data_IF_280690449110
#
_entry.id   IF_280690449110
#
_cell.length_a   1.000
_cell.length_b   1.000
_cell.length_c   1.000
_cell.angle_alpha   90.00
_cell.angle_beta   90.00
_cell.angle_gamma   90.00
#
_symmetry.space_group_name_H-M   'P 1'
#
loop_
_entity.id
_entity.type
_entity.pdbx_description
1 polymer ?
#
# COMPACT_ATOMS: atom_id res chain seq x y z
N UNK A 1 2.69 17.89 -6.09
CA UNK A 1 2.27 18.09 -7.55
C UNK A 1 2.28 16.22 -8.14
N UNK A 2 3.26 15.93 -8.27
CA UNK A 2 3.12 14.57 -9.49
C UNK A 2 2.29 13.29 -8.29
N UNK A 3 2.50 13.44 -7.10
CA UNK A 3 1.75 12.34 -6.19
C UNK A 3 0.35 12.79 -5.81
N UNK A 4 0.35 14.18 -5.23
CA UNK A 4 -0.78 15.18 -5.12
C UNK A 4 -1.93 15.32 -6.23
N UNK A 5 -1.48 14.98 -7.74
CA UNK A 5 -2.33 14.97 -8.62
C UNK A 5 -2.45 13.60 -9.65
N UNK A 6 -1.57 12.46 -9.02
CA UNK A 6 -2.06 11.37 -9.53
C UNK A 6 -0.81 11.47 -11.08
N UNK A 7 -0.31 12.34 -11.19
CA UNK A 7 0.05 12.35 -12.36
C UNK A 7 0.96 11.39 -13.09
N UNK A 8 1.14 10.42 -13.87
CA UNK A 8 2.08 9.92 -14.26
C UNK A 8 3.45 10.30 -14.23
N UNK A 9 4.66 9.35 -13.58
CA UNK A 9 5.83 10.02 -13.51
C UNK A 9 6.75 10.44 -14.58
N UNK A 10 5.81 10.32 -15.85
CA UNK A 10 6.58 10.31 -17.42
C UNK A 10 6.61 12.29 -17.41
N UNK A 11 5.55 13.10 -16.67
CA UNK A 11 5.43 14.35 -16.63
C UNK A 11 6.29 14.93 -16.55
N UNK A 12 7.58 14.67 -15.83
CA UNK A 12 9.02 15.61 -15.91
C UNK A 12 10.08 14.89 -17.28
N UNK A 13 9.30 14.05 -18.04
CA UNK A 13 9.78 14.25 -19.47
C UNK A 13 9.19 15.13 -20.61
N UNK A 14 8.46 15.49 -20.26
CA UNK A 14 7.35 16.49 -21.43
C UNK A 14 8.05 17.86 -21.62
N UNK A 15 8.32 17.83 -22.88
CA UNK A 15 8.86 19.11 -23.25
C UNK A 15 8.11 20.40 -22.83
N UNK A 16 6.66 20.79 -22.74
CA UNK A 16 5.85 21.81 -22.05
C UNK A 16 6.31 21.81 -21.00
N UNK A 17 6.33 20.91 -19.92
CA UNK A 17 6.55 20.74 -18.53
C UNK A 17 7.77 21.18 -18.49
N UNK A 18 8.88 21.05 -18.72
CA UNK A 18 10.15 21.32 -18.91
C UNK A 18 10.65 22.67 -19.49
N UNK A 19 9.94 23.00 -20.62
CA UNK A 19 10.02 23.98 -20.53
C UNK A 19 9.74 25.72 -19.65
N UNK A 20 8.11 25.39 -19.33
CA UNK A 20 7.47 25.95 -18.03
C UNK A 20 8.69 25.78 -16.75
N UNK A 21 8.85 24.69 -16.41
CA UNK A 21 9.81 24.87 -15.16
C UNK A 21 10.89 25.41 -15.57
N UNK A 22 11.81 25.34 -16.35
CA UNK A 22 12.97 26.22 -16.81
C UNK A 22 12.62 27.81 -17.06
N UNK A 23 11.77 27.98 -17.26
CA UNK A 23 10.98 29.31 -17.56
C UNK A 23 10.99 29.99 -15.50
N UNK A 24 10.38 29.24 -15.27
CA UNK A 24 10.69 29.94 -13.83
C UNK A 24 11.36 29.53 -12.71
N UNK A 25 12.67 28.53 -12.94
CA UNK A 25 13.50 28.63 -12.12
C UNK A 25 14.76 28.06 -13.58
N UNK A 26 15.39 28.77 -14.17
CA UNK A 26 16.29 28.29 -14.61
C UNK A 26 17.49 27.64 -14.11
N UNK A 27 18.12 27.25 -12.69
CA UNK A 27 18.95 27.28 -12.51
C UNK A 27 18.36 25.40 -12.33
N UNK A 28 17.22 25.61 -12.61
CA UNK A 28 16.65 23.80 -11.62
C UNK A 28 16.65 23.04 -12.23
N UNK A 29 17.75 21.87 -11.86
CA UNK A 29 17.48 20.56 -12.88
C UNK A 29 16.22 19.81 -12.18
N UNK A 30 15.54 19.54 -13.94
CA UNK A 30 14.10 18.83 -12.98
C UNK A 30 14.54 17.27 -13.16
N UNK A 31 14.31 16.87 -12.06
CA UNK A 31 14.63 15.35 -12.02
C UNK A 31 14.12 14.46 -12.80
N UNK A 32 15.01 13.43 -13.01
CA UNK A 32 14.39 12.14 -14.12
C UNK A 32 13.10 11.32 -13.36
N UNK A 33 12.53 10.24 -14.41
CA UNK A 33 11.42 9.41 -13.81
C UNK A 33 11.73 8.87 -13.13
N UNK A 34 13.39 8.31 -13.14
CA UNK A 34 13.57 7.28 -12.14
C UNK A 34 14.02 7.19 -10.97
N UNK A 35 14.40 9.08 -10.87
CA UNK A 35 14.89 9.95 -9.54
C UNK A 35 13.82 10.11 -8.80
N UNK A 36 12.48 10.74 -9.40
CA UNK A 36 11.25 10.79 -8.76
C UNK A 36 11.40 9.58 -8.23
N UNK A 37 10.88 8.58 -8.48
CA UNK A 37 10.92 7.13 -8.50
C UNK A 37 11.17 6.90 -6.92
N UNK A 38 12.58 6.96 -7.14
CA UNK A 38 13.40 6.46 -6.25
C UNK A 38 12.84 7.57 -4.76
N UNK A 39 12.69 8.93 -4.83
CA UNK A 39 12.49 9.80 -3.93
C UNK A 39 11.05 9.39 -3.39
N UNK A 40 9.77 9.35 -4.10
CA UNK A 40 8.81 8.65 -3.73
C UNK A 40 8.64 7.45 -3.14
N UNK A 41 9.25 6.54 -2.97
CA UNK A 41 9.77 5.11 -2.40
C UNK A 41 10.56 5.42 -0.92
N UNK A 42 11.59 6.65 -1.10
CA UNK A 42 11.90 6.75 0.14
C UNK A 42 11.32 7.67 1.25
N UNK A 43 10.41 8.29 0.42
CA UNK A 43 9.22 9.03 1.22
C UNK A 43 8.20 8.39 1.76
N UNK A 44 8.17 7.35 1.11
CA UNK A 44 6.90 6.07 1.44
C UNK A 44 7.63 5.52 2.44
N UNK A 45 8.99 5.18 2.40
CA UNK A 45 9.68 3.98 3.88
C UNK A 45 9.24 4.85 5.00
N UNK A 46 9.37 6.26 5.06
CA UNK A 46 9.71 7.26 6.11
C UNK A 46 8.24 7.03 6.94
N UNK A 47 7.04 7.06 6.16
CA UNK A 47 5.69 7.05 6.44
C UNK A 47 5.24 6.13 6.61
N UNK A 48 5.94 4.81 6.03
CA UNK A 48 5.45 3.77 6.45
C UNK A 48 5.80 3.19 7.80
N UNK A 49 6.92 3.85 8.39
CA UNK A 49 7.47 3.69 9.65
C UNK A 49 7.00 4.50 10.50
N UNK A 50 6.36 5.67 10.65
CA UNK A 50 5.43 6.19 11.26
C UNK A 50 4.26 5.81 11.33
N UNK A 51 3.79 5.77 9.97
CA UNK A 51 2.42 4.69 10.38
C UNK A 51 2.27 3.65 11.17
N UNK A 52 3.63 2.54 11.46
CA UNK A 52 3.52 1.13 11.90
C UNK A 52 3.78 1.65 13.71
N UNK A 53 4.92 2.81 13.81
CA UNK A 53 4.97 3.32 15.25
C UNK A 53 3.78 3.92 16.11
N UNK A 54 2.78 4.90 14.95
CA UNK A 54 1.58 5.20 15.42
C UNK A 54 0.42 3.84 16.00
N UNK A 55 0.38 3.10 14.92
CA UNK A 55 -0.11 1.74 15.17
C UNK A 55 0.29 0.75 16.51
N UNK A 56 1.47 1.09 16.93
CA UNK A 56 2.00 0.40 17.87
C UNK A 56 1.66 0.64 19.15
N UNK A 57 1.49 2.30 19.10
CA UNK A 57 0.75 2.65 20.44
C UNK A 57 -0.96 2.47 20.41
N UNK A 58 -1.45 1.96 19.52
CA UNK A 58 -3.18 1.97 19.74
C UNK A 58 -3.44 0.78 20.38
N UNK A 59 -4.49 1.13 21.72
CA UNK A 59 -4.76 -0.01 22.48
C UNK A 59 -6.21 -0.83 21.87
N UNK A 60 -6.51 -0.40 20.77
CA UNK A 60 -8.00 -1.83 20.38
C UNK A 60 -7.42 -2.09 19.59
N UNK A 61 -8.35 -3.01 19.43
CA UNK A 61 -7.91 -4.05 18.49
C UNK A 61 -7.90 -3.68 17.24
N UNK A 62 -7.62 -4.55 16.32
CA UNK A 62 -7.91 -4.60 14.67
C UNK A 62 -8.16 -5.40 13.91
N UNK A 63 -9.50 -4.30 12.94
CA UNK A 63 -9.80 -5.31 11.87
C UNK A 63 -8.98 -5.01 10.81
N UNK A 64 -8.85 -6.16 9.86
CA UNK A 64 -8.02 -5.92 8.61
C UNK A 64 -8.88 -6.52 7.15
N UNK A 65 -9.31 -6.18 6.27
CA UNK A 65 -10.06 -6.29 5.25
C UNK A 65 -8.57 -6.63 4.36
N UNK A 66 -9.22 -7.82 3.05
CA UNK A 66 -8.19 -8.03 2.00
C UNK A 66 -8.84 -8.09 0.49
N UNK A 67 -8.56 -7.06 -0.22
CA UNK A 67 -9.11 -6.96 -1.42
C UNK A 67 -8.15 -8.08 -1.91
N UNK A 68 -8.52 -8.88 -3.36
CA UNK A 68 -7.80 -9.47 -4.33
C UNK A 68 -8.48 -9.35 -5.31
N UNK A 69 -7.71 -8.71 -6.48
CA UNK A 69 -8.47 -8.85 -7.65
C UNK A 69 -6.95 -9.69 -8.96
N UNK A 70 -7.51 -9.91 -9.75
CA UNK A 70 -6.46 -10.31 -11.14
C UNK A 70 -6.85 -9.47 -12.41
N UNK A 71 -5.84 -8.35 -12.52
CA UNK A 71 -6.01 -7.41 -13.71
C UNK A 71 -6.04 -7.91 -15.13
N UNK A 72 -7.30 -8.09 -15.72
CA UNK A 72 -7.71 -8.59 -16.83
C UNK A 72 -6.15 -8.22 -18.02
N UNK A 73 -5.93 -7.00 -18.00
CA UNK A 73 -4.52 -6.82 -19.14
C UNK A 73 -3.55 -7.28 -18.71
N UNK A 74 -2.71 -7.83 -17.53
CA UNK A 74 -1.80 -8.74 -17.79
C UNK A 74 -1.42 -9.99 -17.18
N UNK A 75 -2.53 -10.07 -16.64
CA UNK A 75 -2.84 -11.38 -15.93
C UNK A 75 -2.16 -11.80 -14.78
N UNK A 76 -2.02 -10.46 -13.70
CA UNK A 76 -1.54 -10.61 -12.90
C UNK A 76 -2.36 -10.32 -11.56
N UNK A 77 -2.40 -10.85 -10.27
CA UNK A 77 -2.91 -11.31 -9.54
C UNK A 77 -2.05 -9.39 -8.17
N UNK A 78 -3.16 -9.36 -7.65
CA UNK A 78 -2.79 -8.06 -6.68
C UNK A 78 -3.56 -8.17 -5.10
N UNK A 79 -3.11 -7.99 -4.29
CA UNK A 79 -3.79 -8.20 -3.08
C UNK A 79 -3.98 -6.71 -2.19
N UNK A 80 -4.52 -6.23 -1.78
CA UNK A 80 -4.35 -5.13 -1.00
C UNK A 80 -4.73 -5.10 0.30
N UNK A 81 -4.04 -4.89 1.12
CA UNK A 81 -4.14 -4.86 2.72
C UNK A 81 -4.90 -3.98 3.46
N UNK A 82 -5.88 -3.55 4.35
CA UNK A 82 -6.51 -2.36 4.92
C UNK A 82 -6.73 -2.75 5.86
N UNK A 83 -5.79 -1.88 7.27
CA UNK A 83 -6.22 -2.00 8.61
C UNK A 83 -7.21 -0.98 9.06
N UNK A 84 -7.65 -1.13 9.81
CA UNK A 84 -9.38 -0.28 10.26
C UNK A 84 -9.36 -0.65 11.81
N UNK A 85 -9.14 0.46 12.60
CA UNK A 85 -9.26 0.48 13.99
C UNK A 85 -9.79 1.90 14.75
N UNK A 86 -10.16 2.02 15.89
CA UNK A 86 -10.72 3.55 16.36
C UNK A 86 -9.30 3.94 17.24
N UNK A 87 -9.14 5.01 16.92
CA UNK A 87 -7.75 5.52 17.81
C UNK A 87 -8.14 6.59 19.06
N UNK A 88 -7.47 7.15 19.90
CA UNK A 88 -7.89 7.36 21.00
C UNK A 88 -8.99 8.71 21.07
N UNK A 89 -8.97 9.49 20.31
CA UNK A 89 -9.92 10.22 19.36
C UNK A 89 -11.57 10.24 19.42
N UNK A 90 -11.61 8.48 19.21
CA UNK A 90 -12.58 7.52 19.30
C UNK A 90 -12.62 7.71 17.16
N UNK A 91 -11.65 7.99 16.72
CA UNK A 91 -11.73 8.20 15.28
C UNK A 91 -11.98 7.00 14.83
N UNK A 92 -12.44 6.58 13.38
CA UNK A 92 -12.23 5.42 12.87
C UNK A 92 -11.73 5.66 11.85
N UNK A 93 -10.20 5.02 12.23
CA UNK A 93 -9.26 4.90 10.73
C UNK A 93 -8.83 3.78 9.83
N UNK A 94 -8.13 4.25 9.20
CA UNK A 94 -8.23 3.30 7.60
C UNK A 94 -6.67 3.71 7.51
N UNK A 95 -5.98 2.71 7.46
CA UNK A 95 -4.79 2.39 6.79
C UNK A 95 -4.44 1.30 5.99
N UNK A 96 -3.58 1.80 4.46
CA UNK A 96 -3.38 0.40 3.69
C UNK A 96 -1.89 0.13 4.49
N UNK A 97 -1.77 -1.28 4.67
CA UNK A 97 -0.97 -1.82 4.98
C UNK A 97 0.04 -1.65 3.99
N UNK A 98 -0.55 -2.58 3.00
CA UNK A 98 0.50 -3.21 1.60
C UNK A 98 -0.72 -3.44 0.33
N UNK A 99 -0.08 -3.06 -0.39
CA UNK A 99 -0.30 -2.99 -2.06
C UNK A 99 0.71 -3.91 -2.75
N UNK A 100 0.64 -5.42 -2.66
CA UNK A 100 1.45 -6.56 -3.53
C UNK A 100 0.92 -7.30 -4.87
N UNK A 101 2.00 -7.47 -5.71
CA UNK A 101 1.65 -8.62 -6.65
C UNK A 101 1.88 -9.63 -6.20
N UNK A 102 0.63 -10.46 -6.37
CA UNK A 102 0.66 -12.05 -5.77
C UNK A 102 0.64 -12.50 -7.15
N UNK A 103 2.02 -13.65 -7.10
CA UNK A 103 2.48 -14.20 -8.50
C UNK A 103 0.98 -15.48 -8.73
N UNK A 104 1.11 -15.88 -9.35
CA UNK A 104 0.43 -17.53 -9.64
C UNK A 104 1.51 -18.84 -9.22
N UNK A 105 0.65 -19.35 -8.58
CA UNK A 105 -1.13 -19.87 -8.11
C UNK A 105 -1.28 -19.36 -7.08
N UNK A 106 -2.81 -18.66 -7.63
CA UNK A 106 -3.27 -17.87 -6.08
C UNK A 106 -4.01 -18.61 -5.21
N UNK A 107 -3.17 -19.58 -4.74
CA UNK A 107 -3.56 -20.49 -4.00
C UNK A 107 -3.67 -20.00 -2.01
N UNK A 108 -4.60 -20.40 -1.41
CA UNK A 108 -5.02 -20.13 -0.36
C UNK A 108 -3.77 -20.05 0.51
N UNK A 109 -2.85 -20.86 0.87
CA UNK A 109 -1.73 -20.89 1.18
C UNK A 109 -0.58 -20.06 1.06
N UNK A 110 -0.25 -19.23 -0.31
CA UNK A 110 0.02 -18.30 -0.46
C UNK A 110 -0.46 -16.73 -0.28
N UNK A 111 -1.49 -16.82 -0.14
CA UNK A 111 -2.49 -15.28 0.06
C UNK A 111 -2.08 -15.38 1.74
N UNK A 112 -2.26 -16.66 2.07
CA UNK A 112 -2.24 -16.49 4.05
C UNK A 112 -1.13 -16.31 4.17
N UNK A 113 -0.39 -16.55 3.73
CA UNK A 113 1.76 -16.63 4.04
C UNK A 113 2.01 -15.01 3.64
N UNK A 114 1.11 -13.97 2.26
CA UNK A 114 1.57 -13.02 2.18
C UNK A 114 0.95 -11.72 3.65
N UNK A 115 -0.35 -12.50 3.55
CA UNK A 115 -1.25 -11.60 5.02
C UNK A 115 -0.68 -11.82 6.22
N UNK A 116 -0.07 -12.74 6.58
CA UNK A 116 0.49 -13.42 7.73
C UNK A 116 2.01 -12.30 7.84
N UNK A 117 2.77 -12.45 6.72
CA UNK A 117 3.94 -11.61 6.73
C UNK A 117 3.65 -10.03 7.01
N UNK A 118 2.22 -10.10 6.31
CA UNK A 118 1.94 -8.21 6.59
C UNK A 118 1.50 -8.12 7.76
N UNK A 119 0.94 -8.94 8.44
CA UNK A 119 0.47 -8.59 9.94
C UNK A 119 1.69 -8.28 10.84
N UNK A 120 2.76 -9.39 10.62
CA UNK A 120 3.71 -9.58 11.48
C UNK A 120 4.89 -8.30 11.25
N UNK A 121 5.01 -7.98 10.06
CA UNK A 121 5.72 -6.49 9.56
C UNK A 121 4.85 -5.46 10.23
N UNK A 122 4.32 -5.36 10.77
CA UNK A 122 3.34 -4.31 11.30
C UNK A 122 2.67 -4.61 12.33
N UNK A 123 3.28 -5.90 13.52
CA UNK A 123 3.36 -5.77 14.85
C UNK A 123 1.47 -5.81 15.10
N UNK A 124 0.84 -6.60 14.41
CA UNK A 124 -0.46 -6.42 14.58
C UNK A 124 -1.02 -7.95 14.73
N UNK A 125 0.03 -8.98 14.41
CA UNK A 125 -0.27 -10.55 14.99
C UNK A 125 -1.25 -10.91 16.32
N UNK A 126 -0.94 -9.88 17.39
CA UNK A 126 -1.57 -10.25 18.35
C UNK A 126 -2.66 -8.93 18.88
N UNK A 127 -2.90 -8.41 18.00
CA UNK A 127 -4.16 -7.07 18.09
C UNK A 127 -5.06 -7.53 17.00
N UNK A 128 -5.07 -8.28 16.13
CA UNK A 128 -6.13 -8.58 15.20
C UNK A 128 -7.70 -9.22 16.00
N UNK A 129 -8.20 -8.75 15.56
CA UNK A 129 -10.00 -9.04 16.38
C UNK A 129 -11.14 -9.58 14.79
N UNK A 130 -10.65 -9.36 14.00
CA UNK A 130 -11.02 -9.95 12.50
C UNK A 130 -10.12 -9.39 11.00
N UNK A 131 -10.25 -10.57 10.64
CA UNK A 131 -10.27 -10.71 9.00
C UNK A 131 -11.48 -11.01 8.43
N UNK A 132 -11.30 -9.85 7.10
CA UNK A 132 -12.53 -9.70 6.04
C UNK A 132 -11.95 -9.91 4.70
N UNK A 133 -12.47 -10.90 4.05
CA UNK A 133 -11.83 -11.42 2.81
C UNK A 133 -12.43 -11.02 1.90
N UNK A 134 -12.15 -10.83 0.30
CA UNK A 134 -13.08 -10.57 -0.56
C UNK A 134 -14.37 -11.94 -0.89
N UNK A 135 -15.42 -11.78 -2.00
CA UNK A 135 -15.86 -13.01 -2.15
C UNK A 135 -15.10 -13.74 -3.38
N UNK A 136 -13.77 -14.06 -2.77
CA UNK A 136 -13.09 -15.00 -3.88
C UNK A 136 -13.08 -16.58 -3.23
N UNK A 137 -13.63 -18.08 -4.29
CA UNK A 137 -13.66 -19.10 -3.55
C UNK A 137 -12.19 -19.83 -2.80
N UNK A 138 -10.96 -19.03 -3.43
CA UNK A 138 -9.63 -19.70 -2.80
C UNK A 138 -9.88 -19.19 -1.00
N UNK A 139 -10.15 -18.08 -0.67
CA UNK A 139 -10.36 -16.98 0.54
C UNK A 139 -11.19 -18.69 1.99
N UNK A 140 -11.91 -19.73 1.23
CA UNK A 140 -12.74 -20.41 2.11
C UNK A 140 -11.88 -21.02 2.15
N UNK A 141 -10.49 -21.69 2.14
CA UNK A 141 -9.36 -22.28 2.26
C UNK A 141 -8.15 -21.84 3.20
N UNK A 142 -8.28 -20.30 3.59
CA UNK A 142 -7.33 -19.68 4.26
C UNK A 142 -7.00 -20.52 5.82
N UNK A 143 -5.78 -21.27 5.86
CA UNK A 143 -5.80 -21.35 6.79
C UNK A 143 -5.70 -20.28 8.60
N UNK A 144 -4.98 -18.81 8.11
CA UNK A 144 -5.16 -18.40 8.68
C UNK A 144 -6.93 -17.51 9.09
N UNK A 145 -7.52 -17.79 8.59
CA UNK A 145 -8.62 -16.92 8.51
C UNK A 145 -9.99 -18.09 9.00
N UNK A 146 -9.68 -19.04 9.70
CA UNK A 146 -10.17 -19.63 10.57
C UNK A 146 -10.38 -19.60 12.34
#
# INVERSE_FOLDING_TARGET
>A
MIVLHEYPLSMVDHVGFRRFVGALQPLFKIGTRNMIRSDIMKHYEVEKKKAIEYMAGIQSRVAVTTDLWTSDNQKRGYMAITAHFIDESWTLRNIIMRFIYVPAPHTADVIGEELYESLVEWNLDEKISSVTLDNCTTNDACPYCK
#
